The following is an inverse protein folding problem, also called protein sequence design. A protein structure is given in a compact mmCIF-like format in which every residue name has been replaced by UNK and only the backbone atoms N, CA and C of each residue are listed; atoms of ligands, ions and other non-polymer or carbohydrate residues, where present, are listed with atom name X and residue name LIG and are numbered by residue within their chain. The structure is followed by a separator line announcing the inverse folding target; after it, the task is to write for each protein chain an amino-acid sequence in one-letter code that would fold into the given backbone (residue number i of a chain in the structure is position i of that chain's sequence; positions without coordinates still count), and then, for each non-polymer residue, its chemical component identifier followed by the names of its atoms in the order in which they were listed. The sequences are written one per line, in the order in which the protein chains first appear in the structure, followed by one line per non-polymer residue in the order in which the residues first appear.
data_IF_347302497816
#
_entry.id   IF_347302497816
#
_cell.length_a   1.000
_cell.length_b   1.000
_cell.length_c   1.000
_cell.angle_alpha   90.00
_cell.angle_beta   90.00
_cell.angle_gamma   90.00
#
_symmetry.space_group_name_H-M   'P 1'
#
loop_
_entity.id
_entity.type
_entity.pdbx_description
1 polymer ?
#
# COMPACT_ATOMS: atom_id res chain seq x y z
N UNK A 1 -16.92 4.56 -17.13
CA UNK A 1 -16.15 4.08 -16.05
C UNK A 1 -14.65 5.18 -16.63
N UNK A 2 -13.60 6.67 -16.38
CA UNK A 2 -12.32 6.68 -16.85
C UNK A 2 -11.84 6.61 -15.06
N UNK A 3 -10.92 6.10 -15.32
CA UNK A 3 -9.61 5.53 -14.54
C UNK A 3 -8.04 5.68 -14.89
N UNK A 4 -6.94 5.90 -13.81
CA UNK A 4 -6.12 6.04 -14.27
C UNK A 4 -5.08 5.46 -13.09
N UNK A 5 -3.56 5.95 -13.26
CA UNK A 5 -2.44 5.57 -12.23
C UNK A 5 -1.29 6.68 -12.70
N UNK A 6 -1.25 7.45 -11.56
CA UNK A 6 -0.47 8.19 -11.71
C UNK A 6 1.33 7.79 -11.09
N UNK A 7 2.04 8.37 -11.30
CA UNK A 7 3.26 7.85 -10.63
C UNK A 7 4.59 8.16 -11.16
N UNK A 8 5.78 8.16 -11.30
CA UNK A 8 7.40 8.85 -11.58
C UNK A 8 8.65 7.69 -11.21
N UNK A 9 9.07 6.96 -11.92
CA UNK A 9 8.20 5.95 -13.09
C UNK A 9 7.06 5.67 -12.71
N UNK A 10 6.11 5.08 -13.68
CA UNK A 10 4.38 4.34 -13.65
C UNK A 10 4.43 3.61 -14.92
N UNK A 11 5.34 3.18 -16.09
CA UNK A 11 5.07 2.30 -17.24
C UNK A 11 5.54 0.99 -16.75
N UNK A 12 6.12 0.60 -15.71
CA UNK A 12 6.18 -0.43 -15.57
C UNK A 12 4.73 -1.17 -14.68
N UNK A 13 3.89 -0.45 -14.52
CA UNK A 13 2.54 -0.61 -13.78
C UNK A 13 1.96 -2.02 -14.23
N UNK A 14 1.63 -2.72 -13.15
CA UNK A 14 0.77 -3.95 -13.91
C UNK A 14 -1.23 -3.41 -13.49
N UNK A 15 -1.19 -2.48 -13.13
CA UNK A 15 -2.55 -1.89 -12.51
C UNK A 15 -3.62 -1.51 -13.43
N UNK A 16 -2.83 -1.48 -14.45
CA UNK A 16 -4.11 -0.78 -16.25
C UNK A 16 -4.43 -2.57 -16.66
N UNK A 17 -3.37 -3.16 -16.44
CA UNK A 17 -3.72 -4.71 -16.61
C UNK A 17 -5.08 -5.38 -15.90
N UNK A 18 -4.72 -5.05 -14.66
CA UNK A 18 -5.28 -5.62 -13.43
C UNK A 18 -7.17 -5.12 -13.51
N UNK A 19 -6.70 -3.49 -13.43
CA UNK A 19 -8.17 -3.00 -13.47
C UNK A 19 -9.14 -3.03 -14.91
N UNK A 20 -8.51 -3.18 -15.85
CA UNK A 20 -9.18 -3.45 -17.25
C UNK A 20 -10.01 -5.02 -17.13
N UNK A 21 -9.40 -6.03 -16.35
CA UNK A 21 -9.72 -7.00 -16.30
C UNK A 21 -10.90 -6.86 -15.39
N UNK A 22 -10.92 -5.94 -14.05
CA UNK A 22 -11.56 -5.58 -13.34
C UNK A 22 -13.15 -5.11 -14.09
N UNK A 23 -12.91 -3.97 -14.89
CA UNK A 23 -13.66 -3.45 -15.77
C UNK A 23 -14.76 -4.49 -16.47
N UNK A 24 -14.09 -5.49 -16.71
CA UNK A 24 -14.58 -6.09 -18.04
C UNK A 24 -15.58 -7.45 -17.34
N UNK A 25 -14.80 -7.94 -15.73
CA UNK A 25 -15.57 -9.07 -14.87
C UNK A 25 -17.23 -8.00 -14.57
N UNK A 26 -16.75 -7.02 -14.22
CA UNK A 26 -18.11 -6.38 -13.85
C UNK A 26 -18.75 -5.83 -14.67
N UNK A 27 -19.01 -5.85 -16.29
CA UNK A 27 -19.38 -5.20 -16.91
C UNK A 27 -19.95 -3.78 -17.57
N UNK A 28 -18.73 -3.23 -16.74
CA UNK A 28 -18.57 -1.48 -16.80
C UNK A 28 -17.56 -1.48 -17.65
N UNK A 29 -18.74 -0.50 -18.53
CA UNK A 29 -17.39 -0.24 -20.04
C UNK A 29 -16.67 1.31 -19.24
N UNK A 30 -15.79 1.45 -19.64
CA UNK A 30 -14.46 2.06 -19.13
C UNK A 30 -13.30 2.00 -19.46
N UNK A 31 -12.41 2.54 -19.11
CA UNK A 31 -10.84 2.71 -19.28
C UNK A 31 -10.15 3.01 -18.37
N UNK A 32 -8.65 2.17 -18.21
CA UNK A 32 -7.37 2.74 -17.12
C UNK A 32 -6.19 3.02 -17.58
N UNK A 33 -5.67 3.81 -17.53
CA UNK A 33 -4.38 4.13 -17.88
C UNK A 33 -3.40 4.76 -17.41
N UNK A 34 -1.74 4.54 -17.56
CA UNK A 34 -0.84 4.71 -16.81
C UNK A 34 -0.42 6.39 -17.30
N UNK A 35 0.01 7.42 -16.68
CA UNK A 35 -0.01 8.64 -16.52
C UNK A 35 1.55 9.26 -16.11
N UNK A 36 2.32 9.41 -16.13
CA UNK A 36 3.56 9.60 -15.68
C UNK A 36 3.76 11.21 -15.30
N UNK A 37 3.87 11.27 -13.94
CA UNK A 37 3.77 12.64 -13.44
C UNK A 37 4.88 12.80 -12.75
N UNK A 38 5.46 14.13 -12.59
CA UNK A 38 6.88 14.45 -12.13
C UNK A 38 6.11 15.15 -10.79
N UNK A 39 6.72 14.73 -9.45
CA UNK A 39 6.42 14.87 -8.28
C UNK A 39 5.56 16.42 -8.21
N UNK A 40 6.73 17.25 -8.39
CA UNK A 40 6.37 18.94 -8.32
C UNK A 40 4.46 19.51 -9.16
N UNK A 41 4.14 18.29 -10.13
CA UNK A 41 3.05 18.45 -10.73
C UNK A 41 2.16 17.98 -10.24
N UNK A 42 2.05 16.83 -9.35
CA UNK A 42 1.35 16.24 -8.80
C UNK A 42 -0.18 16.39 -8.76
N UNK A 43 -0.11 17.74 -7.50
CA UNK A 43 -0.90 18.67 -7.17
C UNK A 43 -1.84 18.79 -7.87
N UNK A 44 -1.50 19.44 -9.41
CA UNK A 44 -2.32 20.69 -10.05
C UNK A 44 -2.95 19.42 -11.40
N UNK A 45 -1.84 18.27 -11.85
CA UNK A 45 -2.65 17.06 -12.54
C UNK A 45 -3.76 16.36 -11.70
N UNK A 46 -4.18 15.89 -10.83
CA UNK A 46 -5.22 15.61 -9.68
C UNK A 46 -6.02 16.42 -9.42
N UNK A 47 -5.53 17.77 -9.53
CA UNK A 47 -7.13 18.88 -9.67
C UNK A 47 -7.48 18.54 -11.21
N UNK A 48 -6.93 18.74 -11.78
CA UNK A 48 -7.24 18.78 -13.34
C UNK A 48 -7.75 17.17 -13.45
N UNK A 49 -7.43 16.35 -13.61
CA UNK A 49 -8.27 15.24 -13.60
C UNK A 49 -9.91 14.90 -13.51
N UNK A 50 -9.92 15.93 -11.90
CA UNK A 50 -11.53 15.74 -11.47
C UNK A 50 -11.88 16.65 -12.60
N UNK A 51 -11.75 18.03 -13.22
CA UNK A 51 -11.96 18.27 -14.44
C UNK A 51 -12.13 17.88 -15.77
N UNK A 52 -11.24 16.72 -15.93
CA UNK A 52 -11.48 16.04 -17.13
C UNK A 52 -12.13 15.02 -16.93
N UNK A 53 -13.32 14.18 -16.38
CA UNK A 53 -14.37 13.42 -16.15
C UNK A 53 -13.69 12.17 -15.70
N UNK A 54 -12.29 12.30 -14.70
CA UNK A 54 -12.05 10.86 -14.07
C UNK A 54 -12.73 10.85 -13.28
N UNK A 55 -13.21 9.55 -13.14
CA UNK A 55 -14.03 8.73 -12.01
C UNK A 55 -13.07 8.07 -10.79
N UNK A 56 -12.19 7.59 -10.70
CA UNK A 56 -11.19 7.85 -9.98
C UNK A 56 -9.65 7.64 -10.54
N UNK A 57 -8.89 7.37 -9.53
CA UNK A 57 -6.86 7.37 -9.49
C UNK A 57 -6.63 6.76 -9.13
N UNK A 58 -5.54 5.79 -8.73
CA UNK A 58 -4.50 5.42 -8.05
C UNK A 58 -3.55 5.60 -8.27
N UNK A 59 -2.21 6.07 -7.37
CA UNK A 59 -1.62 7.00 -6.67
C UNK A 59 -0.58 6.22 -6.04
N UNK A 60 0.94 5.89 -6.97
CA UNK A 60 2.15 5.66 -6.77
C UNK A 60 3.27 6.06 -6.57
N UNK A 61 4.49 5.94 -6.25
CA UNK A 61 5.77 6.30 -5.80
C UNK A 61 6.24 7.24 -6.79
N UNK A 62 6.22 8.51 -6.86
CA UNK A 62 6.62 8.96 -5.28
C UNK A 62 5.56 9.82 -5.22
N UNK A 63 4.24 9.78 -5.33
CA UNK A 63 3.18 11.03 -5.48
C UNK A 63 2.51 10.87 -4.13
N UNK A 64 2.25 9.37 -3.08
CA UNK A 64 1.50 9.33 -2.29
C UNK A 64 1.23 10.54 -1.22
N UNK A 65 2.01 11.05 -0.84
CA UNK A 65 2.34 12.13 0.07
C UNK A 65 1.71 13.58 -1.18
N UNK A 66 1.97 13.87 -1.84
CA UNK A 66 1.64 15.06 -2.49
C UNK A 66 0.25 14.41 -3.20
N UNK A 67 -0.40 13.06 -3.19
CA UNK A 67 -1.71 13.08 -3.52
C UNK A 67 -2.67 13.35 -2.24
N UNK A 68 -2.37 12.87 -1.27
CA UNK A 68 -2.47 13.95 0.56
C UNK A 68 -3.27 15.35 0.12
N UNK A 69 -2.17 15.67 -0.09
CA UNK A 69 -2.10 17.43 -0.05
C UNK A 69 -3.19 17.93 -1.41
N UNK A 70 -3.66 17.27 -2.24
CA UNK A 70 -4.65 17.33 -3.25
C UNK A 70 -5.86 16.63 -2.88
N UNK A 71 -6.18 16.17 -1.95
CA UNK A 71 -7.68 15.97 -1.88
C UNK A 71 -8.15 17.23 -0.96
N UNK A 72 -9.48 16.97 -0.48
CA UNK A 72 -10.45 17.91 -0.26
C UNK A 72 -11.09 17.17 1.01
N UNK A 73 -10.77 15.47 1.42
CA UNK A 73 -11.38 14.94 2.01
C UNK A 73 -10.55 13.36 2.01
N UNK A 74 -10.34 12.87 3.47
CA UNK A 74 -9.14 11.87 3.56
C UNK A 74 -10.62 10.73 4.66
N UNK A 75 -10.05 9.51 3.89
CA UNK A 75 -10.64 8.26 4.59
C UNK A 75 -9.84 8.18 5.99
N UNK A 76 -10.29 7.39 6.99
CA UNK A 76 -9.52 7.42 8.07
C UNK A 76 -8.01 6.37 7.59
N UNK A 77 -8.52 5.72 6.82
CA UNK A 77 -7.05 4.68 6.65
C UNK A 77 -6.19 5.84 5.99
N UNK A 78 -6.32 6.67 5.27
CA UNK A 78 -5.64 7.53 4.41
C UNK A 78 -4.77 8.28 5.56
N UNK A 79 -5.85 9.38 6.27
CA UNK A 79 -5.04 9.99 7.48
C UNK A 79 -3.94 9.04 8.06
N UNK A 80 -4.32 8.13 8.75
CA UNK A 80 -3.22 7.05 9.37
C UNK A 80 -2.59 6.87 8.74
N UNK A 81 -2.40 6.63 7.56
CA UNK A 81 -1.23 6.20 6.66
C UNK A 81 -0.09 7.64 5.93
N UNK A 82 -0.96 8.84 6.89
CA UNK A 82 -0.08 9.77 6.43
C UNK A 82 0.21 9.81 4.82
N UNK A 83 -1.05 9.19 3.97
CA UNK A 83 -0.68 9.07 2.07
C UNK A 83 -1.63 8.01 1.48
N UNK A 84 -2.08 8.62 0.09
CA UNK A 84 -3.19 8.27 -0.65
C UNK A 84 -2.39 7.69 -1.71
N UNK A 85 -3.12 6.36 -1.55
CA UNK A 85 -3.05 5.84 -3.39
C UNK A 85 -4.04 5.13 -4.00
N UNK A 86 -5.30 5.89 -3.34
CA UNK A 86 -6.66 5.45 -4.19
C UNK A 86 -7.41 6.73 -4.03
N UNK A 87 -7.78 7.45 -5.60
CA UNK A 87 -8.35 8.97 -5.10
C UNK A 87 -10.17 8.71 -5.88
N UNK A 88 -11.31 9.25 -5.52
CA UNK A 88 -12.54 8.91 -5.77
C UNK A 88 -12.80 10.66 -6.10
N UNK A 89 -13.32 10.69 -7.85
CA UNK A 89 -13.37 12.23 -8.31
C UNK A 89 -14.85 12.33 -8.18
N UNK A 90 -15.69 12.96 -6.93
CA UNK A 90 -16.85 13.13 -6.68
C UNK A 90 -17.63 14.75 -6.49
N UNK A 91 -17.73 15.17 -5.84
CA UNK A 91 -18.46 16.29 -5.80
C UNK A 91 -16.82 17.22 -5.38
N UNK A 92 -16.23 16.16 -4.10
CA UNK A 92 -15.07 16.50 -3.95
C UNK A 92 -13.82 15.35 -3.97
N UNK A 93 -12.53 15.69 -3.79
CA UNK A 93 -11.56 14.86 -3.68
C UNK A 93 -11.56 13.93 -2.70
N UNK A 94 -11.63 12.85 -2.51
CA UNK A 94 -11.75 11.76 -1.38
C UNK A 94 -10.28 11.31 -1.71
N UNK A 95 -9.62 11.25 -0.43
CA UNK A 95 -8.24 10.00 -0.81
C UNK A 95 -8.60 9.00 0.20
N UNK A 96 -8.33 8.11 -0.50
CA UNK A 96 -7.59 6.58 0.42
C UNK A 96 -6.83 5.70 0.23
N UNK A 97 -6.58 5.17 1.11
CA UNK A 97 -5.21 4.00 1.04
C UNK A 97 -5.70 2.93 1.38
N UNK A 98 -5.24 1.80 0.04
CA UNK A 98 -5.73 0.11 0.01
C UNK A 98 -4.39 -0.15 0.09
N UNK A 99 -3.55 0.16 0.56
CA UNK A 99 -2.11 -1.19 0.56
C UNK A 99 -2.21 -1.30 2.15
N UNK A 100 -2.67 -1.22 3.27
CA UNK A 100 -2.73 -1.73 3.96
C UNK A 100 -4.03 -3.22 4.42
N UNK A 101 -4.78 -2.85 3.69
CA UNK A 101 -5.44 -3.87 3.54
C UNK A 101 -5.02 -5.09 1.90
N UNK A 102 -4.51 -4.79 1.40
CA UNK A 102 -4.26 -5.16 0.35
C UNK A 102 -2.97 -6.32 0.64
N UNK A 103 -1.80 -5.84 1.88
CA UNK A 103 -0.99 -6.68 2.40
C UNK A 103 -1.85 -7.34 3.29
N UNK A 104 -2.76 -7.20 4.03
CA UNK A 104 -3.76 -8.01 5.33
C UNK A 104 -4.06 -9.14 4.31
N UNK A 105 -4.84 -9.21 3.11
CA UNK A 105 -5.63 -9.91 2.57
C UNK A 105 -4.77 -11.00 1.89
N UNK A 106 -3.78 -10.54 1.36
CA UNK A 106 -2.49 -11.48 0.92
C UNK A 106 -2.20 -12.18 1.97
N UNK A 107 -1.64 -11.44 3.47
CA UNK A 107 -0.99 -12.35 3.90
C UNK A 107 -2.07 -13.62 4.82
N UNK A 108 -3.36 -13.26 4.76
CA UNK A 108 -4.28 -13.90 5.65
C UNK A 108 -4.41 -15.32 4.41
N UNK A 109 -4.70 -14.93 2.99
CA UNK A 109 -4.62 -15.79 2.37
C UNK A 109 -3.85 -16.99 1.88
N UNK A 110 -2.46 -15.96 2.20
CA UNK A 110 -1.33 -17.67 2.53
C UNK A 110 -1.58 -18.03 3.49
N UNK A 111 -1.32 -17.07 4.72
CA UNK A 111 -1.47 -18.01 5.86
C UNK A 111 -2.60 -19.42 6.41
N UNK A 112 -3.87 -18.71 5.86
CA UNK A 112 -5.08 -19.36 5.68
C UNK A 112 -5.70 -19.22 7.55
N UNK A 113 -4.89 -18.27 7.90
CA UNK A 113 -5.86 -17.75 8.99
C UNK A 113 -5.46 -15.87 9.15
N UNK A 114 -5.89 -15.33 10.49
CA UNK A 114 -5.77 -14.05 10.77
C UNK A 114 -4.47 -13.74 11.14
N UNK A 115 -4.33 -12.70 10.75
CA UNK A 115 -2.85 -12.18 11.31
C UNK A 115 -3.37 -11.43 12.71
N UNK A 116 -4.02 -11.84 13.24
CA UNK A 116 -4.45 -11.28 15.10
C UNK A 116 -3.49 -12.16 15.51
N UNK A 117 -2.55 -11.36 16.90
CA UNK A 117 -2.11 -11.84 17.57
C UNK A 117 -0.52 -12.67 17.01
N UNK A 118 -0.03 -12.19 15.60
CA UNK A 118 1.13 -12.56 14.91
C UNK A 118 1.98 -11.16 15.46
N UNK A 119 3.13 -11.65 15.46
CA UNK A 119 4.22 -10.59 15.32
C UNK A 119 5.01 -10.65 13.66
N UNK A 120 4.35 -9.11 13.90
CA UNK A 120 4.66 -9.05 12.19
C UNK A 120 5.86 -7.70 12.14
N UNK A 121 7.18 -8.11 11.70
CA UNK A 121 7.86 -6.99 10.78
C UNK A 121 7.79 -6.03 9.83
N UNK A 122 7.87 -5.04 9.62
CA UNK A 122 7.57 -4.00 8.51
C UNK A 122 8.79 -3.15 8.48
N UNK A 123 9.84 -3.39 7.18
CA UNK A 123 10.55 -2.92 7.18
C UNK A 123 10.43 -1.59 5.55
N UNK A 124 11.00 -0.55 6.03
CA UNK A 124 11.04 0.87 5.64
C UNK A 124 9.78 1.44 6.86
N UNK A 125 10.02 2.93 5.92
CA UNK A 125 8.78 3.78 6.97
C UNK A 125 8.60 5.08 5.62
N UNK A 126 8.14 4.45 4.19
CA UNK A 126 7.30 4.99 2.98
C UNK A 126 6.29 5.21 2.98
N UNK A 127 4.96 5.49 2.44
CA UNK A 127 3.81 5.55 2.20
C UNK A 127 3.09 4.15 2.38
N UNK A 128 3.84 3.49 2.01
CA UNK A 128 3.45 1.41 1.89
C UNK A 128 3.65 1.43 3.35
N UNK A 129 4.71 1.49 4.06
CA UNK A 129 4.91 0.80 5.35
C UNK A 129 4.17 1.65 6.43
N UNK A 130 3.97 2.83 5.96
CA UNK A 130 2.56 3.76 6.67
C UNK A 130 1.59 2.77 7.01
N UNK A 131 0.32 2.96 5.74
CA UNK A 131 -0.56 1.60 5.30
C UNK A 131 -0.56 0.92 6.15
N UNK A 132 0.28 -0.16 5.87
CA UNK A 132 0.58 -1.54 6.31
C UNK A 132 0.58 -1.24 8.18
N UNK A 133 1.18 -0.75 8.55
CA UNK A 133 1.59 -0.36 10.29
C UNK A 133 -0.14 0.23 10.65
N UNK A 134 -0.50 1.44 10.18
CA UNK A 134 -1.55 1.92 10.73
C UNK A 134 -2.95 0.77 10.62
N UNK A 135 -2.76 0.02 9.17
CA UNK A 135 -4.12 -1.20 9.42
C UNK A 135 -4.04 -1.81 9.99
N UNK A 136 -2.73 -2.61 10.09
CA UNK A 136 -2.20 -3.59 11.41
C UNK A 136 -2.58 -3.07 12.80
N UNK A 137 -2.42 -1.94 12.90
CA UNK A 137 -2.58 -1.74 14.15
C UNK A 137 -3.88 -1.82 15.34
N UNK A 138 -4.91 -1.74 14.53
CA UNK A 138 -6.55 -2.13 14.63
C UNK A 138 -6.39 -3.67 14.47
N UNK A 139 -5.61 -4.40 14.49
CA UNK A 139 -6.18 -5.75 14.08
C UNK A 139 -5.48 -7.00 15.16
N UNK A 140 -5.04 -6.25 16.41
CA UNK A 140 -4.47 -6.77 17.52
C UNK A 140 -2.84 -7.28 17.06
N UNK A 141 -2.58 -7.13 16.28
CA UNK A 141 -0.94 -7.71 15.30
C UNK A 141 0.05 -6.89 16.85
N UNK A 142 1.25 -8.03 17.16
CA UNK A 142 2.58 -7.38 17.41
C UNK A 142 3.28 -6.73 16.54
N UNK A 143 3.50 -5.30 16.48
CA UNK A 143 4.05 -4.73 15.18
C UNK A 143 5.62 -4.37 15.50
N UNK A 144 6.57 -4.74 14.58
CA UNK A 144 8.14 -4.11 14.79
C UNK A 144 8.17 -3.49 13.25
N UNK A 145 9.05 -2.20 13.82
CA UNK A 145 9.30 -1.69 12.29
C UNK A 145 11.43 -1.41 12.43
N UNK A 146 11.24 -1.70 11.37
CA UNK A 146 12.89 -0.60 11.40
C UNK A 146 13.11 -0.02 9.65
N UNK A 147 14.02 0.92 9.51
CA UNK A 147 13.61 2.06 8.91
C UNK A 147 15.29 2.73 9.38
N UNK A 148 16.53 2.94 8.53
CA UNK A 148 17.52 3.97 8.19
C UNK A 148 17.78 4.77 9.36
N UNK A 149 16.43 5.47 9.63
CA UNK A 149 16.48 6.21 10.12
C UNK A 149 15.77 6.66 11.71
N UNK A 150 16.50 6.63 12.84
CA UNK A 150 15.88 6.35 13.57
C UNK A 150 14.97 7.59 14.31
N UNK A 151 14.76 8.22 13.85
CA UNK A 151 13.80 9.55 14.38
C UNK A 151 12.19 8.96 13.82
N UNK A 152 12.07 8.62 12.99
CA UNK A 152 11.38 7.89 11.73
C UNK A 152 10.79 6.39 12.52
N UNK A 153 11.38 5.92 13.08
CA UNK A 153 11.11 4.42 13.81
C UNK A 153 10.73 4.83 15.09
N UNK A 154 11.01 6.04 15.75
CA UNK A 154 10.68 6.78 16.88
C UNK A 154 9.02 6.91 16.65
N UNK A 155 9.04 7.52 15.66
CA UNK A 155 7.32 8.43 15.35
C UNK A 155 6.50 7.37 14.92
N UNK A 156 7.20 6.11 14.32
CA UNK A 156 6.12 4.99 13.82
C UNK A 156 5.73 4.20 14.94
N UNK A 157 6.71 3.80 16.01
CA UNK A 157 6.00 3.15 17.39
C UNK A 157 5.29 3.95 18.11
N UNK A 158 5.31 5.44 18.25
CA UNK A 158 4.50 5.86 19.07
C UNK A 158 3.09 6.14 18.10
N UNK A 159 2.93 6.21 16.98
CA UNK A 159 1.80 6.43 16.11
C UNK A 159 1.29 4.90 15.87
N UNK A 160 1.77 3.88 15.77
CA UNK A 160 0.78 2.64 15.06
C UNK A 160 1.42 1.47 16.26
N UNK A 161 1.49 2.13 17.52
CA UNK A 161 2.01 0.94 18.91
C UNK A 161 2.92 -0.17 18.33
N UNK A 162 4.05 0.41 17.92
CA UNK A 162 4.80 -0.60 17.29
C UNK A 162 6.30 -0.64 18.29
N UNK A 163 7.48 -1.68 18.10
CA UNK A 163 8.82 -1.60 18.41
C UNK A 163 9.72 -1.52 17.62
N UNK A 164 10.75 -1.32 17.83
CA UNK A 164 11.90 -1.42 17.17
C UNK A 164 12.23 -2.86 16.57
N UNK A 165 12.71 -3.35 15.32
CA UNK A 165 12.51 -4.03 15.06
C UNK A 165 13.79 -5.47 15.51
N UNK A 166 13.58 -6.34 16.54
CA UNK A 166 14.42 -7.20 16.44
C UNK A 166 15.38 -8.19 15.64
N UNK A 167 16.13 -7.96 15.41
CA UNK A 167 17.33 -8.75 14.53
C UNK A 167 17.85 -10.10 15.01
N UNK A 168 17.70 -10.41 16.62
CA UNK A 168 18.34 -10.96 17.33
C UNK A 168 16.96 -11.96 17.63
N UNK A 169 16.11 -11.49 17.30
CA UNK A 169 14.68 -12.67 17.72
C UNK A 169 13.38 -11.88 16.65
N UNK A 170 13.72 -12.31 15.40
CA UNK A 170 12.80 -11.55 14.11
C UNK A 170 11.07 -11.85 14.71
N UNK A 171 10.81 -11.33 13.73
CA UNK A 171 9.09 -11.16 13.81
C UNK A 171 8.74 -12.72 13.03
N UNK A 172 7.86 -12.92 13.40
CA UNK A 172 7.69 -14.53 12.28
C UNK A 172 7.41 -14.11 10.49
N UNK A 173 6.36 -12.87 10.86
CA UNK A 173 6.56 -12.48 9.54
C UNK A 173 6.88 -11.24 9.19
N UNK A 174 7.64 -10.79 8.43
CA UNK A 174 8.15 -9.66 7.41
C UNK A 174 7.75 -9.04 6.48
N UNK A 175 7.15 -8.15 6.62
CA UNK A 175 6.74 -7.45 4.70
C UNK A 175 8.46 -6.06 4.65
N UNK A 176 8.62 -6.49 3.27
CA UNK A 176 9.70 -5.36 3.20
C UNK A 176 8.77 -4.41 2.04
N UNK A 177 9.20 -2.78 2.39
CA UNK A 177 8.73 -2.05 1.46
C UNK A 177 9.77 -1.61 0.81
N UNK A 178 11.13 -2.25 1.40
CA UNK A 178 12.08 -1.03 0.64
C UNK A 178 12.36 -1.45 -0.55
N UNK A 179 13.21 -0.14 -1.32
CA UNK A 179 13.63 -0.29 -2.73
C UNK A 179 14.07 -0.64 -3.03
N UNK A 180 14.59 -2.28 -4.33
CA UNK A 180 15.44 -3.13 -4.63
C UNK A 180 16.34 -2.80 -4.58
N UNK A 181 16.84 -1.77 -4.56
CA UNK A 181 18.09 -0.62 -4.21
C UNK A 181 19.15 -0.96 -3.14
N UNK A 182 18.34 -1.40 -1.87
CA UNK A 182 18.58 -1.36 -0.83
C UNK A 182 19.25 -2.86 -0.68
N UNK A 183 20.39 -2.68 -0.14
CA UNK A 183 20.76 -4.09 0.72
C UNK A 183 21.29 -4.01 2.18
N UNK A 184 21.35 -5.35 2.93
CA UNK A 184 21.23 -5.43 3.95
C UNK A 184 22.73 -5.59 4.54
N UNK A 185 22.92 -5.53 5.19
CA UNK A 185 24.22 -5.67 6.17
C UNK A 185 24.13 -7.06 6.84
N UNK A 186 25.49 -8.56 6.80
CA UNK A 186 24.92 -9.47 7.02
C UNK A 186 24.41 -10.04 8.53
N UNK A 187 24.34 -8.86 9.35
CA UNK A 187 23.99 -9.53 10.66
C UNK A 187 22.45 -9.39 10.46
N UNK A 188 21.78 -8.32 9.83
CA UNK A 188 20.41 -8.42 9.40
C UNK A 188 19.69 -9.13 8.44
N UNK A 189 20.71 -9.68 7.48
CA UNK A 189 20.40 -11.07 6.92
C UNK A 189 20.18 -12.11 7.43
N UNK A 190 21.03 -12.36 8.08
CA UNK A 190 20.87 -13.14 9.33
C UNK A 190 19.67 -13.42 10.06
N UNK A 191 19.31 -12.29 10.94
CA UNK A 191 18.15 -12.29 11.40
C UNK A 191 16.74 -12.64 10.56
N UNK A 192 16.76 -11.77 9.71
CA UNK A 192 16.03 -12.16 8.41
C UNK A 192 15.50 -13.72 8.11
N UNK A 193 16.58 -14.47 7.95
CA UNK A 193 16.85 -15.94 7.55
C UNK A 193 16.12 -16.48 8.82
N UNK A 194 15.72 -15.90 10.02
CA UNK A 194 14.96 -16.68 11.47
C UNK A 194 13.34 -16.34 11.33
N UNK A 195 12.89 -15.66 10.14
CA UNK A 195 11.55 -15.42 10.08
C UNK A 195 10.80 -16.40 9.41
N UNK A 196 9.83 -16.63 9.51
CA UNK A 196 8.88 -17.98 9.13
C UNK A 196 8.42 -17.63 7.72
N UNK A 197 8.06 -16.80 7.31
CA UNK A 197 7.71 -15.69 6.14
C UNK A 197 8.05 -14.63 5.69
N UNK A 198 8.82 -14.22 4.55
CA UNK A 198 9.16 -12.91 4.47
C UNK A 198 8.42 -12.81 2.75
N UNK A 199 7.88 -11.38 2.86
CA UNK A 199 6.98 -11.05 1.77
C UNK A 199 7.51 -9.71 1.17
N UNK A 200 8.10 -9.54 -0.13
CA UNK A 200 8.84 -8.16 -0.87
C UNK A 200 7.46 -7.63 -1.12
N UNK A 201 6.99 -6.50 -0.49
CA UNK A 201 6.12 -5.12 -1.52
C UNK A 201 6.34 -5.45 -2.78
N UNK A 202 7.94 -5.24 -2.99
CA UNK A 202 7.91 -5.28 -4.69
C UNK A 202 7.22 -6.83 -5.71
N UNK A 203 6.93 -6.21 -6.82
CA UNK A 203 6.77 -7.22 -7.65
C UNK A 203 7.51 -7.28 -8.82
N UNK A 204 7.45 -8.63 -9.52
CA UNK A 204 7.82 -8.95 -10.98
C UNK A 204 9.49 -9.14 -10.41
N UNK A 205 9.64 -7.95 -11.74
CA UNK A 205 11.77 -7.84 -11.41
C UNK A 205 12.44 -7.15 -10.74
N UNK A 206 11.27 -6.31 -9.88
CA UNK A 206 11.74 -5.95 -9.19
C UNK A 206 11.81 -6.21 -7.53
N UNK A 207 11.38 -7.62 -7.23
CA UNK A 207 11.05 -8.06 -6.53
C UNK A 207 12.97 -8.98 -6.38
N UNK A 208 13.61 -7.98 -5.31
CA UNK A 208 14.92 -8.46 -5.77
C UNK A 208 15.71 -9.05 -3.83
N UNK A 209 14.83 -8.90 -2.99
CA UNK A 209 15.12 -9.33 -1.54
C UNK A 209 15.52 -10.79 -1.89
N UNK A 210 14.69 -11.91 -2.17
CA UNK A 210 14.88 -13.51 -2.51
C UNK A 210 16.64 -13.99 -2.52
N UNK A 211 17.11 -12.30 -3.61
CA UNK A 211 18.83 -12.91 -3.65
C UNK A 211 19.39 -12.37 -2.65
N UNK A 212 18.97 -11.82 -1.74
CA UNK A 212 20.00 -11.28 -0.67
C UNK A 212 19.72 -12.23 0.08
N UNK A 213 18.37 -12.96 0.59
CA UNK A 213 18.64 -13.92 1.54
C UNK A 213 18.79 -15.41 0.98
N UNK A 214 19.21 -15.58 -0.11
CA UNK A 214 18.92 -16.99 -0.84
C UNK A 214 17.90 -17.85 -0.57
N UNK A 215 16.57 -17.54 -0.41
CA UNK A 215 15.82 -18.18 -0.03
C UNK A 215 14.39 -18.20 -0.67
N UNK A 216 13.63 -18.43 -1.04
CA UNK A 216 12.27 -18.17 -1.53
C UNK A 216 11.34 -17.21 -0.10
N UNK A 217 10.60 -16.29 -0.82
CA UNK A 217 10.35 -15.10 -0.16
C UNK A 217 8.38 -15.26 -1.41
N UNK A 218 8.08 -14.09 -0.35
CA UNK A 218 6.19 -14.10 -1.41
C UNK A 218 6.84 -12.51 -1.89
N UNK A 219 6.22 -12.83 -3.51
CA UNK A 219 6.63 -11.57 -3.87
C UNK A 219 5.31 -10.82 -3.61
N UNK A 220 5.38 -9.33 -4.12
CA UNK A 220 3.90 -8.48 -3.93
C UNK A 220 2.68 -8.49 -4.93
N UNK A 221 3.01 -9.53 -5.90
CA UNK A 221 1.98 -9.98 -6.81
C UNK A 221 0.76 -9.89 -6.19
N UNK A 222 0.31 -10.38 -5.00
CA UNK A 222 -0.90 -11.32 -4.44
C UNK A 222 -1.07 -10.08 -3.70
N UNK A 223 -0.39 -8.89 -2.94
CA UNK A 223 -0.73 -7.95 -2.35
C UNK A 223 -0.96 -6.72 -3.63
N UNK A 224 -0.50 -6.69 -4.62
CA UNK A 224 -0.77 -5.76 -5.78
C UNK A 224 -2.44 -6.16 -5.98
N UNK A 225 -2.61 -7.25 -6.57
CA UNK A 225 -3.87 -7.22 -6.82
C UNK A 225 -4.81 -7.41 -5.79
N UNK A 226 -4.66 -7.79 -4.63
CA UNK A 226 -5.74 -7.34 -3.24
C UNK A 226 -5.88 -5.99 -3.24
N UNK A 227 -4.73 -4.97 -3.60
CA UNK A 227 -4.94 -3.68 -3.05
C UNK A 227 -5.61 -3.20 -4.40
N UNK A 228 -5.31 -3.23 -5.68
CA UNK A 228 -6.05 -2.94 -6.43
C UNK A 228 -7.19 -3.55 -6.94
N UNK A 229 -7.98 -4.64 -5.88
CA UNK A 229 -9.90 -4.93 -6.47
C UNK A 229 -10.36 -3.74 -4.93
N UNK A 230 -9.62 -4.11 -3.54
CA UNK A 230 -10.04 -2.89 -2.79
C UNK A 230 -9.98 -1.17 -3.17
N UNK A 231 -9.25 -0.97 -4.05
CA UNK A 231 -9.22 0.15 -4.85
C UNK A 231 -10.53 0.31 -6.03
N UNK A 232 -10.78 -0.67 -7.03
CA UNK A 232 -11.75 -0.94 -7.39
C UNK A 232 -13.26 -1.04 -6.89
N UNK A 233 -13.17 -1.72 -5.52
CA UNK A 233 -14.40 -1.90 -4.68
C UNK A 233 -14.65 -0.35 -4.33
N UNK A 234 -13.96 0.34 -3.77
CA UNK A 234 -13.94 1.77 -3.42
C UNK A 234 -14.78 2.53 -4.52
N UNK A 235 -14.41 2.49 -5.40
CA UNK A 235 -14.98 3.26 -6.73
C UNK A 235 -16.28 3.01 -6.67
N UNK A 236 -16.53 1.91 -7.23
CA UNK A 236 -17.83 1.44 -7.14
C UNK A 236 -18.95 1.99 -6.14
N UNK A 237 -18.59 1.59 -4.56
CA UNK A 237 -19.48 2.16 -3.38
C UNK A 237 -19.92 3.48 -3.55
N UNK A 238 -18.75 4.50 -4.27
CA UNK A 238 -19.16 5.72 -4.07
C UNK A 238 -19.70 6.22 -5.00
N UNK A 239 -19.66 5.82 -6.70
CA UNK A 239 -20.50 5.94 -7.88
C UNK A 239 -22.34 5.49 -7.69
N UNK A 240 -22.42 4.36 -6.90
CA UNK A 240 -23.56 3.98 -6.62
C UNK A 240 -24.24 4.99 -5.60
N UNK A 241 -23.56 5.92 -4.71
CA UNK A 241 -24.11 6.42 -3.80
C UNK A 241 -24.26 5.94 -2.59
N UNK A 242 -23.52 4.22 -2.25
CA UNK A 242 -23.78 3.49 -1.56
C UNK A 242 -22.33 3.98 -0.52
N UNK A 243 -22.00 5.03 0.14
CA UNK A 243 -20.63 4.92 1.18
C UNK A 243 -20.80 4.15 2.26
N UNK A 244 -19.40 3.35 1.82
CA UNK A 244 -19.89 2.52 2.93
C UNK A 244 -19.81 3.18 4.51
N UNK A 245 -20.76 2.41 5.19
CA UNK A 245 -21.54 2.77 6.62
C UNK A 245 -19.71 2.59 7.01
N UNK A 246 -19.11 3.37 7.55
CA UNK A 246 -18.33 3.60 8.59
C UNK A 246 -18.64 2.86 9.83
N UNK A 247 -18.35 1.94 10.30
CA UNK A 247 -18.74 1.72 11.78
C UNK A 247 -18.25 2.70 12.51
N UNK A 248 -19.78 2.57 13.27
CA UNK A 248 -19.62 3.94 14.73
C UNK A 248 -19.43 2.49 15.26
N UNK A 249 -18.32 2.58 16.04
CA UNK A 249 -17.74 2.12 17.58
C UNK A 249 -18.72 1.94 18.48
N UNK A 250 -19.37 1.51 19.21
CA UNK A 250 -19.79 1.23 20.40
C UNK A 250 -18.84 1.84 21.84
#
# INVERSE_FOLDING_TARGET
MRLAIIGDPVDHSRSPQLHKAFLREAEIDGSYVAIRVPKSNAIGVIRRMRLDDYTGCNVTYPLKEEALRACDTLTDEAQRADAVNTIFFGREILGHNTDGIGARTALEALLDDSIALKRIGVLGYGATARAILAHFSERDAYLFVWGRDDEKVRDACERYDAQPFPFDNPPEIVISTLPPSVRFEPPMLEGLMHADLVMDANYGERTTLHRQLEREIIPGDAMLEAQARASFDFWLAHIDGVAPETPVSP
#
